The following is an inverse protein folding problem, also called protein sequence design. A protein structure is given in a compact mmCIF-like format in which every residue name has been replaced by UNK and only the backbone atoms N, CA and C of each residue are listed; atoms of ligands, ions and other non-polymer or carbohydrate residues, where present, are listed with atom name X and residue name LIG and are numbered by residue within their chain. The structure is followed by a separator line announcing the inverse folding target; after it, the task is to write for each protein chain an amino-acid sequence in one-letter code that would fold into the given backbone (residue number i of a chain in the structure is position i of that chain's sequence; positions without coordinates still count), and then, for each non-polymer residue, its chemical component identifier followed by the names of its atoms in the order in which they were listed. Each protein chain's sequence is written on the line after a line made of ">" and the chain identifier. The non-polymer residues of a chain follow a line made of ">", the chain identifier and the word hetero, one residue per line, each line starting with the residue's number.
data_IF_130143457157
#
_entry.id   IF_130143457157
#
_cell.length_a   1.000
_cell.length_b   1.000
_cell.length_c   1.000
_cell.angle_alpha   90.00
_cell.angle_beta   90.00
_cell.angle_gamma   90.00
#
_symmetry.space_group_name_H-M   'P 1'
#
loop_
_entity.id
_entity.type
_entity.pdbx_description
1 polymer ?
#
# COMPACT_ATOMS: atom_id res chain seq x y z
N UNK A 1 -17.35 -4.22 27.10
CA UNK A 1 -15.89 -4.71 26.68
C UNK A 1 -15.06 -3.06 26.18
N UNK A 2 -14.00 -2.96 26.39
CA UNK A 2 -13.41 -1.91 25.65
C UNK A 2 -12.45 -2.53 24.83
N UNK A 3 -12.92 -1.84 23.65
CA UNK A 3 -11.91 -2.72 22.61
C UNK A 3 -9.96 -1.94 22.58
N UNK A 4 -9.54 -2.33 22.77
CA UNK A 4 -8.16 -2.16 23.38
C UNK A 4 -7.72 -1.59 22.40
N UNK A 5 -6.98 -0.17 21.97
CA UNK A 5 -6.64 0.04 20.95
C UNK A 5 -5.09 -0.40 20.71
N UNK A 6 -4.86 -0.59 19.33
CA UNK A 6 -4.28 -1.28 19.08
C UNK A 6 -2.75 -0.86 19.04
N UNK A 7 -1.55 -1.20 19.27
CA UNK A 7 -0.34 -0.54 19.44
C UNK A 7 0.14 -0.41 17.98
N UNK A 8 0.73 1.01 17.42
CA UNK A 8 1.18 0.93 16.28
C UNK A 8 2.16 0.05 15.78
N UNK A 9 2.95 -0.94 16.59
CA UNK A 9 3.50 -2.28 16.03
C UNK A 9 2.73 -2.99 15.53
N UNK A 10 1.66 -3.30 16.39
CA UNK A 10 0.51 -4.33 15.88
C UNK A 10 -0.07 -3.75 14.44
N UNK A 11 -0.35 -2.64 14.27
CA UNK A 11 -0.97 -2.42 13.15
C UNK A 11 0.22 -2.50 12.10
N UNK A 12 1.24 -1.38 12.28
CA UNK A 12 2.07 -1.67 11.69
C UNK A 12 2.47 -3.53 10.70
N UNK A 13 2.52 -4.03 11.73
CA UNK A 13 2.38 -6.10 11.55
C UNK A 13 1.50 -6.44 10.47
N UNK A 14 0.24 -6.01 10.38
CA UNK A 14 -0.87 -6.27 10.13
C UNK A 14 -0.81 -5.64 8.50
N UNK A 15 -0.50 -4.57 8.70
CA UNK A 15 -0.70 -3.89 7.51
C UNK A 15 0.86 -4.87 6.19
N UNK A 16 1.93 -5.08 6.66
CA UNK A 16 2.79 -5.88 6.20
C UNK A 16 2.28 -6.79 5.64
N UNK A 17 1.36 -8.23 6.63
CA UNK A 17 1.21 -8.73 5.71
C UNK A 17 0.33 -8.86 4.74
N UNK A 18 -0.41 -7.34 5.33
CA UNK A 18 -1.50 -7.67 3.77
C UNK A 18 -1.09 -6.92 2.26
N UNK A 19 0.20 -5.78 2.91
CA UNK A 19 1.35 -5.63 1.83
C UNK A 19 1.40 -7.02 0.81
N UNK A 20 1.89 -8.07 1.21
CA UNK A 20 2.66 -9.15 1.13
C UNK A 20 1.94 -10.27 0.48
N UNK A 21 0.48 -9.63 0.66
CA UNK A 21 -0.76 -11.29 0.61
C UNK A 21 -0.91 -10.63 -1.05
N UNK A 22 -0.99 -9.09 -1.22
CA UNK A 22 -1.30 -8.08 -2.64
C UNK A 22 0.06 -8.30 -3.53
N UNK A 23 1.59 -8.58 -2.78
CA UNK A 23 2.46 -8.63 -3.17
C UNK A 23 2.36 -10.26 -4.22
N UNK A 24 1.83 -11.18 -3.59
CA UNK A 24 1.49 -12.55 -4.37
C UNK A 24 0.49 -12.56 -5.51
N UNK A 25 -0.37 -11.41 -5.20
CA UNK A 25 -1.30 -11.20 -6.86
C UNK A 25 -0.39 -10.48 -7.84
N UNK A 26 0.42 -9.97 -7.81
CA UNK A 26 1.22 -9.10 -8.52
C UNK A 26 2.25 -10.37 -9.15
N UNK A 27 2.75 -11.49 -8.47
CA UNK A 27 3.24 -12.39 -8.70
C UNK A 27 3.02 -13.61 -9.82
N UNK A 28 1.94 -13.70 -9.35
CA UNK A 28 1.13 -14.86 -9.99
C UNK A 28 -0.09 -14.33 -11.51
N UNK A 29 0.00 -13.03 -11.40
CA UNK A 29 -0.81 -11.92 -12.60
C UNK A 29 -0.52 -13.03 -13.97
N UNK A 30 -1.56 -13.02 -14.46
CA UNK A 30 -1.64 -13.33 -16.09
C UNK A 30 -0.91 -12.66 -16.95
N UNK A 31 -0.04 -12.04 -17.05
CA UNK A 31 0.65 -11.98 -18.10
C UNK A 31 0.53 -11.39 -19.71
N UNK A 32 -0.83 -12.48 -19.88
CA UNK A 32 -1.56 -12.29 -21.20
C UNK A 32 -2.77 -12.01 -20.77
N UNK A 33 -3.00 -11.43 -20.07
CA UNK A 33 -4.26 -10.53 -20.22
C UNK A 33 -4.53 -9.61 -18.62
N UNK A 34 -4.11 -8.68 -18.56
CA UNK A 34 -3.67 -6.91 -18.12
C UNK A 34 -5.57 -6.71 -17.81
N UNK A 35 -6.23 -6.60 -18.86
CA UNK A 35 -6.83 -5.24 -19.06
C UNK A 35 -6.59 -3.80 -18.97
N UNK A 36 -5.70 -4.10 -19.95
CA UNK A 36 -4.84 -2.59 -19.45
C UNK A 36 -6.06 -1.22 -19.82
N UNK A 37 -5.86 -0.62 -19.67
CA UNK A 37 -6.90 0.94 -19.36
C UNK A 37 -5.49 1.98 -19.74
N UNK A 38 -6.02 2.90 -20.62
CA UNK A 38 -5.17 4.27 -20.21
C UNK A 38 -5.73 5.39 -19.23
N UNK A 39 -5.25 5.80 -18.70
CA UNK A 39 -5.53 7.13 -17.56
C UNK A 39 -5.35 8.49 -18.70
N UNK A 40 -5.65 9.72 -17.73
CA UNK A 40 -5.23 10.91 -18.01
C UNK A 40 -3.60 11.05 -18.08
N UNK A 41 -3.57 11.51 -18.94
CA UNK A 41 -1.41 11.85 -19.29
C UNK A 41 -0.83 10.70 -19.97
N UNK A 42 0.46 11.14 -20.55
CA UNK A 42 1.74 9.93 -21.33
C UNK A 42 1.58 9.14 -20.45
N UNK A 43 1.71 7.41 -21.14
CA UNK A 43 2.27 6.55 -20.57
C UNK A 43 1.47 6.21 -19.35
N UNK A 44 0.62 6.83 -18.65
CA UNK A 44 -0.45 6.63 -17.39
C UNK A 44 -0.87 5.63 -17.80
N UNK A 45 -0.93 4.43 -17.30
CA UNK A 45 -2.02 2.91 -17.33
C UNK A 45 -2.84 2.53 -16.20
N UNK A 46 -3.55 1.73 -15.99
CA UNK A 46 -4.12 0.90 -15.26
C UNK A 46 -4.63 -0.63 -15.48
N UNK A 47 -4.33 -1.52 -14.57
CA UNK A 47 -4.54 -2.82 -14.94
C UNK A 47 -5.89 -3.04 -13.95
N UNK A 48 -6.17 -4.57 -14.46
CA UNK A 48 -7.53 -4.62 -13.64
C UNK A 48 -6.89 -5.76 -12.10
N UNK A 49 -5.39 -5.44 -12.52
CA UNK A 49 -4.89 -5.99 -10.79
C UNK A 49 -4.54 -4.85 -9.96
N UNK A 50 -4.41 -3.62 -10.54
CA UNK A 50 -4.61 -2.43 -9.83
C UNK A 50 -5.96 -2.22 -9.02
N UNK A 51 -6.64 -2.58 -10.11
CA UNK A 51 -8.46 -2.48 -9.32
C UNK A 51 -8.41 -3.25 -8.62
N UNK A 52 -8.02 -4.69 -8.69
CA UNK A 52 -7.73 -5.88 -7.57
C UNK A 52 -7.32 -6.20 -6.50
N UNK A 53 -6.37 -5.36 -6.37
CA UNK A 53 -5.24 -5.09 -5.13
C UNK A 53 -5.62 -4.10 -4.69
N UNK A 54 -6.52 -3.02 -5.23
CA UNK A 54 -7.34 -2.00 -4.15
C UNK A 54 -8.02 -2.24 -3.04
N UNK A 55 -8.95 -2.72 -4.36
CA UNK A 55 -10.38 -3.50 -3.08
C UNK A 55 -9.84 -4.56 -2.35
N UNK A 56 -8.90 -5.25 -2.45
CA UNK A 56 -8.10 -6.71 -1.52
C UNK A 56 -7.89 -5.57 -0.35
N UNK A 57 -7.17 -4.43 -0.69
CA UNK A 57 -6.34 -3.46 0.43
C UNK A 57 -7.67 -3.03 1.12
N UNK A 58 -8.47 -2.40 0.21
CA UNK A 58 -10.05 -1.48 1.06
C UNK A 58 -10.45 -2.81 1.92
N UNK A 59 -10.34 -3.76 1.91
CA UNK A 59 -11.15 -4.60 2.84
C UNK A 59 -10.16 -5.08 4.12
N UNK A 60 -8.84 -5.61 3.60
CA UNK A 60 -8.03 -5.73 5.03
C UNK A 60 -7.51 -4.40 5.56
N UNK A 61 -7.41 -3.59 5.01
CA UNK A 61 -6.75 -2.24 6.08
C UNK A 61 -8.42 -1.83 6.77
N UNK A 62 -9.67 -2.07 6.38
CA UNK A 62 -11.02 -1.45 7.67
C UNK A 62 -10.74 -2.89 8.53
N UNK A 63 -10.80 -4.03 7.95
CA UNK A 63 -10.24 -5.06 9.26
C UNK A 63 -9.32 -4.20 10.15
N UNK A 64 -8.15 -3.74 9.74
CA UNK A 64 -7.37 -3.37 10.79
C UNK A 64 -7.54 -2.53 11.78
N UNK A 65 -8.29 -1.50 10.91
CA UNK A 65 -8.82 -0.10 11.63
C UNK A 65 -9.75 0.04 10.81
N UNK A 66 -10.98 -0.09 11.66
CA UNK A 66 -12.58 -0.23 10.95
C UNK A 66 -12.51 1.69 10.82
N UNK A 67 -12.00 2.35 11.73
CA UNK A 67 -12.60 3.50 12.10
C UNK A 67 -11.37 4.59 10.75
N UNK A 68 -10.81 4.28 10.05
CA UNK A 68 -9.92 4.76 9.24
C UNK A 68 -10.80 4.80 7.62
N UNK A 69 -10.32 6.37 7.02
CA UNK A 69 -10.85 6.61 6.00
C UNK A 69 -10.01 5.83 5.09
N UNK A 70 -10.41 5.20 3.73
CA UNK A 70 -9.53 5.04 2.45
C UNK A 70 -9.37 5.64 1.65
N UNK A 71 -8.03 6.16 1.03
CA UNK A 71 -7.80 6.91 -0.09
C UNK A 71 -6.83 6.15 -1.31
N UNK A 72 -7.13 5.62 -2.03
CA UNK A 72 -6.62 4.66 -3.34
C UNK A 72 -6.54 5.28 -4.26
N UNK A 73 -5.35 5.49 -4.92
CA UNK A 73 -4.92 6.16 -6.53
C UNK A 73 -6.49 5.46 -7.52
N UNK A 74 -6.74 4.35 -7.53
CA UNK A 74 -7.33 4.01 -8.72
C UNK A 74 -8.79 4.14 -8.96
N UNK A 75 -9.52 5.15 -8.07
CA UNK A 75 -10.65 5.17 -7.30
C UNK A 75 -11.11 7.06 -6.78
N UNK A 76 -11.81 7.40 -7.84
CA UNK A 76 -12.39 8.71 -7.01
C UNK A 76 -13.04 9.05 -5.71
N UNK A 77 -12.46 8.85 -4.39
CA UNK A 77 -13.18 8.55 -3.17
C UNK A 77 -13.12 9.99 -2.26
N UNK A 78 -14.62 10.03 -2.19
CA UNK A 78 -15.04 11.02 -1.21
C UNK A 78 -14.51 10.88 -0.10
N UNK A 79 -13.68 11.24 0.63
CA UNK A 79 -13.03 10.95 2.21
C UNK A 79 -13.26 12.29 2.72
N UNK A 80 -13.42 11.56 4.49
CA UNK A 80 -13.57 12.71 5.59
C UNK A 80 -11.93 13.19 5.36
N UNK A 81 -11.45 14.13 5.25
CA UNK A 81 -10.26 15.27 5.47
C UNK A 81 -9.61 14.75 6.67
N UNK A 82 -10.73 15.01 7.76
CA UNK A 82 -10.58 15.63 9.10
C UNK A 82 -10.67 14.35 9.79
N UNK A 83 -10.63 12.83 9.22
CA UNK A 83 -10.88 11.70 9.99
C UNK A 83 -9.58 11.59 10.93
N UNK A 84 -9.58 10.89 12.02
CA UNK A 84 -8.32 10.81 12.88
C UNK A 84 -7.08 10.19 11.93
N UNK A 85 -7.57 8.90 11.57
CA UNK A 85 -7.04 8.01 10.68
C UNK A 85 -7.32 8.11 8.98
N UNK A 86 -6.67 8.21 8.13
CA UNK A 86 -6.65 7.84 6.69
C UNK A 86 -5.57 7.17 5.91
N UNK A 87 -6.34 5.61 5.64
CA UNK A 87 -4.88 5.03 4.65
C UNK A 87 -5.04 5.72 3.34
N UNK A 88 -3.58 5.87 3.10
CA UNK A 88 -3.49 6.44 1.53
C UNK A 88 -2.48 5.19 0.81
N UNK A 89 -3.18 5.07 -0.28
CA UNK A 89 -2.97 3.44 -0.68
C UNK A 89 -2.51 3.59 -2.48
N UNK A 90 -1.41 3.24 -2.74
CA UNK A 90 -1.29 3.17 -4.47
C UNK A 90 -0.80 1.58 -4.78
N UNK A 91 -2.05 0.79 -5.36
CA UNK A 91 -1.97 -0.84 -4.87
C UNK A 91 -1.01 -1.16 -6.49
N UNK A 92 -0.72 -0.42 -6.94
CA UNK A 92 0.80 -1.06 -7.89
C UNK A 92 1.21 0.13 -7.93
N UNK A 93 2.12 0.76 -7.70
CA UNK A 93 3.15 1.49 -7.68
C UNK A 93 4.22 1.29 -8.81
N UNK A 94 3.95 2.43 -10.06
CA UNK A 94 5.29 1.64 -10.81
C UNK A 94 4.17 0.78 -11.63
N UNK A 95 3.08 0.90 -12.66
CA UNK A 95 2.49 -0.13 -13.37
C UNK A 95 2.92 -0.09 -14.49
N UNK A 96 3.49 0.97 -15.35
CA UNK A 96 4.42 0.56 -16.45
C UNK A 96 5.36 -0.28 -16.29
N UNK A 97 5.76 -0.46 -15.29
CA UNK A 97 7.13 -1.69 -15.04
C UNK A 97 6.41 -2.65 -14.62
N UNK A 98 5.19 -2.88 -13.92
CA UNK A 98 4.40 -4.17 -13.26
C UNK A 98 3.88 -4.29 -14.85
N UNK A 99 3.90 -4.15 -15.97
CA UNK A 99 3.34 -4.14 -17.54
C UNK A 99 4.29 -4.94 -18.39
N UNK A 100 5.90 -3.89 -18.08
CA UNK A 100 6.53 -4.63 -18.64
C UNK A 100 7.69 -5.22 -17.89
N UNK A 101 7.21 -5.89 -16.90
CA UNK A 101 8.30 -7.25 -16.33
C UNK A 101 9.24 -6.64 -15.67
N UNK A 102 9.59 -5.03 -15.20
CA UNK A 102 11.05 -4.50 -14.97
C UNK A 102 11.30 -4.91 -13.55
N UNK A 103 10.22 -5.44 -13.00
CA UNK A 103 10.57 -6.33 -11.25
C UNK A 103 10.73 -4.97 -10.62
N UNK A 104 10.64 -3.91 -10.77
CA UNK A 104 10.54 -2.29 -10.44
C UNK A 104 9.47 -1.85 -10.38
N UNK A 105 7.75 -2.63 -9.28
CA UNK A 105 6.55 -2.11 -8.38
C UNK A 105 6.67 -2.75 -7.42
N UNK A 106 5.72 -1.87 -6.99
CA UNK A 106 5.54 -2.43 -5.25
C UNK A 106 4.04 -1.89 -4.91
N UNK A 107 3.95 -2.51 -3.77
CA UNK A 107 2.57 -2.32 -3.00
C UNK A 107 3.05 -0.91 -2.20
N UNK A 108 2.17 0.19 -2.12
CA UNK A 108 2.48 1.04 -0.86
C UNK A 108 1.26 1.67 0.14
N UNK A 109 1.57 1.59 1.34
CA UNK A 109 0.46 1.64 2.09
C UNK A 109 0.98 3.02 2.78
N UNK A 110 0.26 3.92 3.24
CA UNK A 110 0.70 5.08 4.47
C UNK A 110 -0.89 5.22 5.44
N UNK A 111 -0.38 5.47 6.52
CA UNK A 111 -1.39 5.90 7.33
C UNK A 111 -0.87 7.58 7.93
N UNK A 112 -1.92 8.22 8.08
CA UNK A 112 -2.23 8.92 8.66
C UNK A 112 -2.66 9.08 9.34
N UNK A 113 -2.44 10.11 10.77
CA UNK A 113 -2.99 10.00 12.22
C UNK A 113 -3.17 11.44 12.44
N UNK A 114 -4.46 12.43 12.66
CA UNK A 114 -4.68 13.65 12.56
C UNK A 114 -3.60 14.64 11.79
N UNK A 115 -3.74 14.73 10.55
CA UNK A 115 -3.13 15.03 9.42
C UNK A 115 -1.39 14.72 9.53
N UNK A 116 -0.60 14.13 10.10
CA UNK A 116 0.41 13.92 9.83
C UNK A 116 0.80 12.63 9.44
N UNK A 117 2.08 12.12 8.94
CA UNK A 117 2.44 11.11 8.89
C UNK A 117 2.74 9.91 10.02
N UNK A 118 2.28 8.64 9.87
CA UNK A 118 2.06 7.94 11.33
C UNK A 118 3.46 6.86 11.10
N UNK A 119 2.31 5.95 9.79
CA UNK A 119 3.32 4.77 9.39
C UNK A 119 3.12 4.42 8.18
N UNK A 120 3.67 3.96 7.62
CA UNK A 120 4.04 3.31 6.20
C UNK A 120 5.02 2.07 6.28
N UNK A 121 4.52 1.56 4.70
CA UNK A 121 5.06 0.23 4.10
C UNK A 121 5.01 0.04 2.81
N UNK A 122 6.00 -0.29 2.17
CA UNK A 122 6.41 -0.42 0.69
C UNK A 122 6.90 -1.82 0.41
N UNK A 123 6.54 -2.87 -0.55
CA UNK A 123 6.31 -3.94 -0.30
C UNK A 123 7.21 -4.37 -1.96
N UNK A 124 7.99 -4.43 -2.60
CA UNK A 124 8.31 -5.11 -3.67
C UNK A 124 8.29 -6.72 -3.60
N UNK A 125 7.39 -7.26 -4.05
CA UNK A 125 7.54 -8.82 -4.34
C UNK A 125 8.24 -9.73 -5.05
N UNK A 126 8.78 -8.76 -6.19
CA UNK A 126 9.53 -9.81 -6.94
C UNK A 126 11.21 -9.55 -6.59
N UNK A 127 11.88 -8.39 -5.04
CA UNK A 127 12.86 -8.83 -4.66
C UNK A 127 12.87 -9.28 -3.23
N UNK A 128 11.33 -9.42 -2.92
CA UNK A 128 10.84 -9.62 -1.56
C UNK A 128 11.66 -8.73 -0.32
N UNK A 129 11.25 -7.72 -0.91
CA UNK A 129 11.96 -6.11 0.42
C UNK A 129 10.91 -5.29 0.22
N UNK A 130 10.35 -5.79 2.21
CA UNK A 130 9.73 -4.68 2.85
C UNK A 130 10.53 -3.68 3.13
N UNK A 131 10.03 -2.42 3.10
CA UNK A 131 10.19 -1.28 4.01
C UNK A 131 9.03 -0.52 4.47
N UNK A 132 9.35 -0.04 5.93
CA UNK A 132 8.46 -0.02 6.76
C UNK A 132 9.03 1.42 7.58
N UNK A 133 8.26 1.82 8.23
CA UNK A 133 8.81 2.76 9.10
C UNK A 133 7.54 3.39 10.14
N UNK A 134 7.39 3.53 11.55
CA UNK A 134 6.76 4.54 12.24
C UNK A 134 7.48 5.54 12.38
N UNK A 135 6.34 7.11 12.26
CA UNK A 135 6.70 8.07 12.87
C UNK A 135 7.72 7.75 14.41
N UNK A 136 8.93 8.29 14.22
CA UNK A 136 10.00 9.19 14.99
C UNK A 136 10.80 7.43 15.68
N UNK A 137 10.26 6.24 14.81
CA UNK A 137 11.27 5.15 15.61
C UNK A 137 12.00 4.86 13.88
N UNK A 138 12.40 5.46 13.30
CA UNK A 138 13.11 5.32 12.18
C UNK A 138 12.77 4.39 11.05
N UNK A 139 13.44 3.94 10.00
CA UNK A 139 13.16 3.17 8.89
C UNK A 139 13.66 1.92 8.92
N UNK A 140 12.93 1.20 8.27
CA UNK A 140 13.65 -0.84 8.47
C UNK A 140 13.49 -1.27 7.06
N UNK A 141 14.09 -2.63 6.62
CA UNK A 141 14.07 -3.19 5.56
C UNK A 141 14.34 -4.28 5.91
N UNK A 142 13.36 -5.28 6.18
CA UNK A 142 13.48 -6.86 6.08
C UNK A 142 14.22 -6.84 7.82
N UNK A 143 13.79 -6.11 8.91
CA UNK A 143 14.06 -6.22 9.83
C UNK A 143 15.19 -4.94 10.09
N UNK A 144 15.72 -4.92 8.95
CA UNK A 144 17.29 -4.01 9.31
C UNK A 144 17.10 -2.40 9.20
N UNK A 145 18.26 -2.05 10.20
CA UNK A 145 17.61 -0.48 10.05
C UNK A 145 18.25 0.08 8.81
N UNK A 146 17.93 1.25 8.25
CA UNK A 146 18.33 1.96 6.70
C UNK A 146 18.09 3.32 7.26
N UNK A 147 18.84 3.83 6.46
CA UNK A 147 19.18 5.55 6.31
C UNK A 147 19.38 5.68 4.94
N UNK A 148 18.92 7.07 4.56
CA UNK A 148 19.49 7.92 3.86
C UNK A 148 20.76 8.00 3.27
N UNK A 149 21.57 7.94 2.56
CA UNK A 149 22.44 7.70 1.46
C UNK A 149 23.57 9.43 2.32
N UNK A 150 24.81 9.67 2.46
CA UNK A 150 25.58 10.34 2.87
C UNK A 150 25.63 11.40 1.50
#
# INVERSE_FOLDING_TARGET
>A
MELKEKTPHTILNEIIEAAKECGQVMLQADRANFGIKDKAGKANFVTKYDCKIQKMLEKKLSEILPEAEFLGEEEDCQINRNAEYIFVVDPIDGTTNFIKDYHMSCVSIGLIRNGKRYLGVVHNPYLNETVYAISGEGAYMNGNAIHVSK
#
